data_IF_242620165982
#
_entry.id   IF_242620165982
#
_cell.length_a   1.000
_cell.length_b   1.000
_cell.length_c   1.000
_cell.angle_alpha   90.00
_cell.angle_beta   90.00
_cell.angle_gamma   90.00
#
_symmetry.space_group_name_H-M   'P 1'
#
loop_
_entity.id
_entity.type
_entity.pdbx_description
1 polymer ?
#
# COMPACT_ATOMS: atom_id res chain seq x y z
N UNK A 1 -15.56 -11.64 -45.12
CA UNK A 1 -16.20 -10.92 -43.37
C UNK A 1 -15.50 -11.61 -42.64
N UNK A 2 -14.35 -11.43 -41.68
CA UNK A 2 -13.83 -11.64 -40.48
C UNK A 2 -13.85 -10.70 -39.31
N UNK A 3 -14.57 -10.88 -38.23
CA UNK A 3 -14.72 -10.16 -37.15
C UNK A 3 -13.31 -10.30 -36.33
N UNK A 4 -12.86 -8.72 -36.19
CA UNK A 4 -12.04 -8.58 -35.43
C UNK A 4 -12.57 -8.26 -34.13
N UNK A 5 -12.16 -9.69 -33.05
CA UNK A 5 -12.67 -9.16 -31.65
C UNK A 5 -12.02 -7.97 -30.77
N UNK A 6 -11.95 -6.88 -30.14
CA UNK A 6 -12.10 -6.11 -29.59
C UNK A 6 -10.89 -6.57 -27.99
N UNK A 7 -10.34 -5.79 -27.39
CA UNK A 7 -9.44 -6.02 -26.34
C UNK A 7 -10.46 -5.58 -25.32
N UNK A 8 -11.02 -6.28 -24.72
CA UNK A 8 -12.01 -6.16 -23.19
C UNK A 8 -11.00 -6.22 -22.19
N UNK A 9 -9.82 -7.09 -22.32
CA UNK A 9 -8.79 -7.59 -21.35
C UNK A 9 -7.80 -6.72 -21.21
N UNK A 10 -7.46 -6.03 -21.84
CA UNK A 10 -6.29 -4.55 -21.30
C UNK A 10 -6.70 -3.83 -19.99
N UNK A 11 -8.22 -3.59 -20.57
CA UNK A 11 -8.25 -2.25 -18.98
C UNK A 11 -8.57 -3.35 -17.99
N UNK A 12 -8.56 -4.06 -17.35
CA UNK A 12 -9.12 -4.99 -16.48
C UNK A 12 -8.11 -5.33 -15.79
N UNK A 13 -6.84 -5.37 -16.59
CA UNK A 13 -5.09 -5.36 -15.82
C UNK A 13 -4.68 -4.54 -15.20
N UNK A 14 -4.90 -3.53 -16.20
CA UNK A 14 -4.77 -2.04 -15.33
C UNK A 14 -5.04 -1.10 -14.20
N UNK A 15 -6.76 -1.82 -13.86
CA UNK A 15 -7.18 -1.40 -12.36
C UNK A 15 -6.48 -2.30 -11.36
N UNK A 16 -6.11 -3.44 -11.57
CA UNK A 16 -5.54 -4.64 -10.88
C UNK A 16 -4.59 -4.69 -10.36
N UNK A 17 -3.35 -3.43 -10.97
CA UNK A 17 -1.88 -2.93 -10.54
C UNK A 17 -2.11 -1.82 -9.76
N UNK A 18 -3.20 -1.03 -9.74
CA UNK A 18 -3.23 0.37 -9.46
C UNK A 18 -4.10 0.32 -7.60
N UNK A 19 -4.42 -0.88 -7.65
CA UNK A 19 -5.16 -1.28 -6.57
C UNK A 19 -3.99 -2.34 -5.72
N UNK A 20 -2.87 -2.71 -6.02
CA UNK A 20 -2.01 -3.46 -5.12
C UNK A 20 -0.64 -2.51 -4.60
N UNK A 21 -0.82 -1.42 -5.07
CA UNK A 21 0.51 -0.22 -4.41
C UNK A 21 -0.39 0.24 -3.33
N UNK A 22 -0.55 0.07 -1.84
CA UNK A 22 -0.49 0.94 -0.84
C UNK A 22 -0.11 1.88 -1.24
N UNK A 23 -0.07 3.10 -1.23
CA UNK A 23 0.53 4.39 -1.15
C UNK A 23 0.71 4.88 0.50
N UNK A 24 1.03 3.08 1.13
CA UNK A 24 1.32 3.26 2.19
C UNK A 24 3.31 3.20 2.76
N UNK A 25 4.07 3.69 1.72
CA UNK A 25 5.28 4.03 2.03
C UNK A 25 5.57 5.45 1.72
N UNK A 26 4.78 6.07 0.98
CA UNK A 26 5.00 7.17 0.25
C UNK A 26 4.20 8.33 1.74
N UNK A 27 3.01 7.92 2.48
CA UNK A 27 2.65 8.38 3.06
C UNK A 27 2.64 8.34 4.63
N UNK A 28 3.54 7.67 5.16
CA UNK A 28 4.02 7.60 6.57
C UNK A 28 4.78 8.71 7.16
N UNK A 29 5.26 9.71 6.71
CA UNK A 29 5.62 11.11 7.14
C UNK A 29 5.15 11.96 6.31
N UNK A 30 4.05 12.25 6.92
CA UNK A 30 3.41 13.93 6.85
C UNK A 30 3.24 14.11 8.37
N UNK A 31 4.07 14.84 8.66
CA UNK A 31 4.33 15.29 10.25
C UNK A 31 3.86 17.18 9.66
N UNK A 32 3.22 17.90 10.45
CA UNK A 32 3.37 19.12 10.16
C UNK A 32 4.78 19.49 11.23
N UNK A 33 5.96 20.04 10.49
CA UNK A 33 6.76 21.11 10.74
C UNK A 33 7.33 20.80 12.52
N UNK A 34 8.19 19.75 12.92
CA UNK A 34 9.11 20.35 13.86
C UNK A 34 10.31 21.41 13.65
N UNK A 35 10.43 22.80 13.88
CA UNK A 35 11.69 23.43 13.39
C UNK A 35 12.97 22.53 13.99
N UNK A 36 13.74 22.14 12.49
CA UNK A 36 15.07 21.40 13.05
C UNK A 36 15.79 23.12 13.37
N UNK A 37 17.17 22.95 14.22
CA UNK A 37 17.66 24.03 14.77
C UNK A 37 19.02 24.56 13.26
N UNK A 38 18.42 25.62 13.14
CA UNK A 38 19.77 26.12 12.03
C UNK A 38 21.26 25.74 11.78
N UNK A 39 21.40 24.79 11.52
CA UNK A 39 23.01 24.40 11.57
C UNK A 39 23.43 22.64 11.60
N UNK A 40 23.12 22.71 10.19
CA UNK A 40 23.68 21.79 9.09
C UNK A 40 22.98 21.68 8.14
N UNK A 41 24.78 22.03 7.26
CA UNK A 41 24.63 21.51 5.50
C UNK A 41 23.67 21.41 4.47
N UNK A 42 23.48 22.10 3.94
CA UNK A 42 22.40 22.45 2.71
C UNK A 42 21.99 21.25 1.91
N UNK A 43 22.46 19.20 2.46
CA UNK A 43 21.84 18.09 1.78
C UNK A 43 20.63 18.23 1.54
N UNK A 44 19.79 18.35 0.17
CA UNK A 44 18.38 17.80 0.29
C UNK A 44 18.24 16.46 0.31
N UNK A 45 16.89 16.05 1.34
CA UNK A 45 16.86 14.74 1.19
C UNK A 45 16.54 14.35 0.06
N UNK A 46 16.56 13.12 -0.50
CA UNK A 46 15.72 11.88 -0.99
C UNK A 46 14.28 12.23 -1.04
N UNK A 47 13.29 12.35 0.12
CA UNK A 47 12.22 12.76 -0.07
C UNK A 47 11.97 14.40 -1.18
N UNK A 48 12.89 15.13 -0.72
CA UNK A 48 12.24 16.50 -0.92
C UNK A 48 12.97 16.37 -2.78
N UNK A 49 13.83 15.58 -3.20
CA UNK A 49 14.16 15.55 -4.86
C UNK A 49 13.27 14.69 -5.08
N UNK A 50 12.08 14.25 -4.93
CA UNK A 50 11.63 13.47 -5.29
C UNK A 50 10.23 13.91 -5.62
N UNK A 51 9.92 14.87 -4.70
CA UNK A 51 8.77 15.90 -4.67
C UNK A 51 9.09 16.66 -5.54
N UNK A 52 10.02 17.49 -5.59
CA UNK A 52 10.59 18.60 -6.79
C UNK A 52 10.70 17.77 -8.33
N UNK A 53 10.84 16.41 -8.52
CA UNK A 53 10.52 15.40 -9.57
C UNK A 53 9.68 15.24 -10.17
N UNK A 54 8.50 15.29 -8.95
CA UNK A 54 7.08 14.81 -9.95
C UNK A 54 6.81 16.39 -10.73
N UNK A 55 7.23 17.50 -9.79
CA UNK A 55 6.45 18.96 -10.49
C UNK A 55 7.31 19.34 -11.57
N UNK A 56 8.46 18.65 -11.76
CA UNK A 56 9.58 19.99 -12.85
C UNK A 56 8.74 19.52 -14.26
N UNK A 57 8.58 20.40 -15.23
CA UNK A 57 8.52 20.91 -16.58
C UNK A 57 9.68 20.25 -17.83
N UNK A 58 8.78 20.17 -18.63
CA UNK A 58 9.41 19.52 -19.90
C UNK A 58 10.65 20.12 -20.07
N UNK A 59 10.97 21.38 -20.34
CA UNK A 59 12.35 22.24 -19.73
C UNK A 59 12.85 22.00 -18.83
N UNK A 60 12.54 21.92 -17.91
CA UNK A 60 13.34 22.08 -16.74
C UNK A 60 13.94 20.64 -16.37
N UNK A 61 13.61 19.60 -16.60
CA UNK A 61 13.56 18.00 -17.43
C UNK A 61 15.01 18.15 -18.28
N UNK A 62 15.11 18.68 -19.46
CA UNK A 62 15.63 19.23 -20.36
C UNK A 62 17.25 19.95 -19.89
N UNK A 63 17.11 20.56 -19.24
CA UNK A 63 18.20 21.54 -18.42
C UNK A 63 19.04 20.07 -16.90
N UNK A 64 17.91 19.74 -16.78
CA UNK A 64 18.75 18.30 -16.17
C UNK A 64 18.97 17.24 -16.43
N UNK A 65 18.64 17.24 -17.48
CA UNK A 65 19.89 16.13 -18.40
C UNK A 65 21.08 16.60 -19.08
N UNK A 66 20.65 17.64 -19.19
CA UNK A 66 22.02 18.18 -19.69
C UNK A 66 23.12 18.52 -18.69
N UNK A 67 22.51 18.91 -17.43
CA UNK A 67 23.17 18.92 -16.16
C UNK A 67 23.88 17.57 -15.94
N UNK A 68 22.87 16.12 -16.33
CA UNK A 68 23.62 15.10 -15.91
C UNK A 68 24.65 14.17 -16.58
N UNK A 69 24.50 15.16 -18.42
CA UNK A 69 25.55 14.66 -18.91
C UNK A 69 26.64 15.38 -18.92
N UNK A 70 26.65 16.29 -18.40
CA UNK A 70 28.27 16.76 -17.53
C UNK A 70 28.76 16.22 -16.12
N UNK A 71 27.70 15.81 -15.53
CA UNK A 71 27.92 14.99 -14.40
C UNK A 71 27.24 13.84 -13.91
N UNK A 72 27.78 12.70 -14.89
CA UNK A 72 26.68 11.69 -14.92
C UNK A 72 26.27 10.69 -13.55
N UNK A 73 27.28 11.09 -12.49
CA UNK A 73 27.37 10.67 -10.84
C UNK A 73 26.45 11.67 -10.52
N UNK A 74 25.71 12.85 -11.02
CA UNK A 74 24.85 13.25 -9.37
C UNK A 74 23.39 12.75 -9.53
N UNK A 75 23.42 11.82 -7.86
CA UNK A 75 22.61 11.12 -7.52
C UNK A 75 21.23 12.25 -7.46
N UNK A 76 21.37 13.42 -6.97
CA UNK A 76 20.09 14.27 -6.72
C UNK A 76 19.41 14.56 -8.03
N UNK A 77 20.16 14.80 -9.29
CA UNK A 77 20.01 15.10 -10.61
C UNK A 77 18.82 13.84 -10.75
N UNK A 78 19.62 12.78 -10.91
CA UNK A 78 19.24 11.17 -11.37
C UNK A 78 17.53 10.97 -10.09
N UNK A 79 17.58 11.44 -9.08
CA UNK A 79 16.43 11.12 -8.32
C UNK A 79 15.61 11.90 -8.55
N UNK A 80 15.95 13.08 -9.15
CA UNK A 80 14.74 13.65 -9.49
C UNK A 80 14.00 13.78 -11.23
N UNK A 81 15.00 12.93 -11.88
CA UNK A 81 14.48 12.48 -13.45
C UNK A 81 13.83 10.74 -12.81
N UNK A 82 14.34 10.46 -12.17
CA UNK A 82 13.69 9.08 -11.67
C UNK A 82 12.16 9.13 -11.28
N UNK A 83 12.01 10.66 -10.21
CA UNK A 83 10.79 10.70 -9.66
C UNK A 83 10.08 11.03 -11.17
N UNK A 84 10.45 12.29 -11.77
CA UNK A 84 9.76 12.83 -13.17
C UNK A 84 9.14 11.59 -13.94
N UNK A 85 9.69 10.67 -14.31
CA UNK A 85 9.50 9.43 -15.21
C UNK A 85 9.11 8.58 -14.56
N UNK A 86 9.38 8.47 -13.29
CA UNK A 86 8.02 7.45 -12.47
C UNK A 86 6.69 7.58 -12.68
N UNK A 87 6.03 6.69 -12.28
CA UNK A 87 4.58 6.77 -11.86
C UNK A 87 3.85 6.63 -13.41
N UNK A 88 2.41 6.91 -13.40
CA UNK A 88 1.64 6.96 -14.52
C UNK A 88 2.49 8.06 -16.00
N UNK A 89 3.76 8.42 -16.39
CA UNK A 89 3.99 8.25 -17.01
C UNK A 89 4.86 7.37 -17.95
N UNK A 90 5.48 6.58 -16.92
CA UNK A 90 6.00 5.23 -17.87
C UNK A 90 5.40 4.17 -17.90
N UNK A 91 4.17 4.15 -17.70
CA UNK A 91 3.29 3.76 -17.89
C UNK A 91 2.62 4.03 -19.95
N UNK A 92 2.71 5.09 -19.83
CA UNK A 92 2.10 5.95 -21.20
C UNK A 92 2.78 6.20 -22.16
N UNK A 93 3.90 6.10 -22.12
CA UNK A 93 5.25 7.33 -22.31
C UNK A 93 6.72 5.85 -22.80
N UNK A 94 6.68 5.42 -23.71
CA UNK A 94 7.62 4.28 -24.30
C UNK A 94 9.51 5.09 -23.90
N UNK A 95 9.27 6.13 -24.07
CA UNK A 95 10.88 7.02 -23.99
C UNK A 95 11.11 7.12 -22.26
N UNK A 96 9.51 7.88 -21.92
CA UNK A 96 9.60 8.08 -20.39
C UNK A 96 10.08 6.82 -19.57
N UNK A 97 9.61 5.37 -20.44
CA UNK A 97 9.69 3.95 -19.43
C UNK A 97 11.23 3.52 -19.65
N UNK A 98 11.79 4.09 -20.80
CA UNK A 98 12.98 3.76 -20.52
C UNK A 98 13.69 4.52 -20.21
N UNK A 99 13.79 6.22 -20.13
CA UNK A 99 14.88 6.57 -19.27
C UNK A 99 14.41 6.51 -17.53
N UNK A 100 13.52 6.15 -17.29
CA UNK A 100 12.64 5.36 -15.66
C UNK A 100 13.82 4.61 -15.42
N UNK A 101 13.57 3.37 -16.29
CA UNK A 101 15.00 1.95 -16.46
C UNK A 101 15.92 2.53 -16.23
N UNK A 102 16.78 3.47 -16.70
CA UNK A 102 17.83 3.87 -17.41
C UNK A 102 18.62 4.49 -15.62
N UNK A 103 17.95 4.98 -15.03
CA UNK A 103 18.09 5.63 -14.04
C UNK A 103 18.18 5.13 -12.82
N UNK A 104 16.99 3.70 -12.21
CA UNK A 104 16.75 2.86 -11.85
C UNK A 104 17.83 2.19 -11.73
N UNK A 105 18.42 1.35 -12.94
CA UNK A 105 19.54 0.29 -13.18
C UNK A 105 20.69 0.98 -12.52
N UNK A 106 20.69 2.30 -12.70
CA UNK A 106 22.21 3.09 -12.46
C UNK A 106 22.56 3.31 -10.93
N UNK A 107 21.12 3.39 -10.65
CA UNK A 107 20.81 3.50 -8.98
C UNK A 107 21.23 2.04 -8.20
N UNK A 108 20.94 0.79 -8.61
CA UNK A 108 21.35 -0.64 -8.38
C UNK A 108 23.07 -1.35 -8.40
N UNK A 109 23.28 -0.54 -9.99
CA UNK A 109 24.90 -0.42 -10.50
C UNK A 109 26.12 0.30 -9.34
N UNK A 110 25.67 1.20 -9.17
CA UNK A 110 26.58 2.10 -8.74
C UNK A 110 26.29 2.92 -7.37
N UNK A 111 24.99 2.97 -6.61
CA UNK A 111 24.64 3.31 -5.65
C UNK A 111 23.35 2.61 -4.93
N UNK A 112 24.00 1.44 -4.55
CA UNK A 112 22.49 0.58 -4.73
C UNK A 112 22.18 0.46 -2.94
N UNK A 113 22.58 1.32 -2.03
CA UNK A 113 22.37 1.45 -0.93
C UNK A 113 21.02 2.88 -0.59
N UNK A 114 21.16 3.59 -2.21
CA UNK A 114 20.62 4.53 -2.03
C UNK A 114 18.99 4.70 -1.46
N UNK A 115 18.29 5.66 -0.36
CA UNK A 115 17.19 5.38 -0.30
C UNK A 115 16.12 5.46 -1.25
N UNK A 116 16.20 5.81 -2.18
CA UNK A 116 15.39 6.04 -3.67
C UNK A 116 15.28 4.57 -3.95
N UNK A 117 15.85 3.70 -3.84
CA UNK A 117 15.65 2.26 -4.36
C UNK A 117 14.48 1.84 -3.59
N UNK A 118 14.44 2.09 -1.99
CA UNK A 118 13.01 1.64 -1.34
C UNK A 118 12.37 2.29 -1.94
N UNK A 119 11.94 3.19 -2.71
CA UNK A 119 10.50 3.96 -2.87
C UNK A 119 10.00 3.59 -4.23
N UNK A 120 8.56 3.83 -4.82
CA UNK A 120 8.29 3.67 -6.14
C UNK A 120 8.52 4.16 -7.02
N UNK A 121 9.02 5.49 -7.51
CA UNK A 121 9.79 5.61 -8.38
C UNK A 121 10.70 5.04 -9.17
N UNK A 122 11.44 4.05 -8.58
CA UNK A 122 13.00 3.36 -8.52
C UNK A 122 12.21 1.50 -9.03
N UNK A 123 10.39 1.77 -8.73
CA UNK A 123 10.17 0.20 -9.40
C UNK A 123 10.42 -0.16 -10.79
N UNK A 124 10.68 -1.48 -11.48
CA UNK A 124 10.13 -1.60 -12.56
C UNK A 124 9.10 -3.03 -13.10
N UNK A 125 8.14 -2.40 -13.20
CA UNK A 125 6.97 -3.14 -13.79
C UNK A 125 7.23 -4.65 -13.95
N UNK A 126 7.54 -5.96 -13.36
CA UNK A 126 7.54 -7.37 -14.23
C UNK A 126 6.74 -7.82 -15.01
N UNK A 127 5.61 -7.12 -15.14
CA UNK A 127 4.52 -7.38 -16.31
C UNK A 127 4.62 -6.63 -17.47
N UNK A 128 4.44 -4.96 -17.47
CA UNK A 128 4.03 -4.00 -18.42
C UNK A 128 6.12 -3.88 -18.60
N UNK A 129 7.20 -4.20 -17.75
CA UNK A 129 8.39 -3.86 -18.36
C UNK A 129 9.49 -5.04 -18.05
N UNK A 130 9.02 -6.54 -18.10
CA UNK A 130 9.58 -7.97 -17.86
C UNK A 130 10.85 -7.61 -18.22
N UNK A 131 11.63 -7.02 -19.56
CA UNK A 131 12.93 -7.02 -19.95
C UNK A 131 13.44 -6.11 -18.68
N UNK A 132 13.04 -4.71 -18.61
CA UNK A 132 13.62 -3.74 -17.41
C UNK A 132 13.90 -5.12 -16.54
N UNK A 133 12.50 -5.42 -15.65
CA UNK A 133 12.46 -6.26 -14.59
C UNK A 133 13.37 -7.52 -14.25
N UNK A 134 13.85 -8.17 -15.29
CA UNK A 134 14.23 -9.13 -15.83
C UNK A 134 16.12 -8.78 -15.33
N UNK A 135 16.40 -7.52 -15.88
CA UNK A 135 17.67 -6.96 -16.19
C UNK A 135 18.04 -6.35 -14.44
N UNK A 136 17.25 -5.84 -14.08
CA UNK A 136 17.09 -4.90 -12.79
C UNK A 136 17.37 -5.68 -11.77
N UNK A 137 16.63 -7.17 -11.93
CA UNK A 137 16.78 -8.62 -10.97
C UNK A 137 18.64 -8.99 -11.07
N UNK A 138 18.50 -9.28 -12.15
CA UNK A 138 20.29 -9.66 -12.56
C UNK A 138 21.30 -8.53 -11.51
N UNK A 139 21.01 -7.26 -11.71
CA UNK A 139 21.62 -6.51 -11.21
C UNK A 139 21.58 -6.53 -9.84
N UNK A 140 20.74 -6.52 -9.18
CA UNK A 140 20.57 -7.01 -7.37
C UNK A 140 21.34 -7.98 -7.28
N UNK A 141 20.68 -9.24 -7.97
CA UNK A 141 21.93 -10.21 -7.28
C UNK A 141 23.36 -9.97 -7.21
N UNK A 142 23.65 -9.93 -8.33
CA UNK A 142 24.79 -9.22 -8.55
C UNK A 142 25.52 -8.21 -7.03
N UNK A 143 24.48 -7.48 -6.84
CA UNK A 143 25.00 -6.69 -5.42
C UNK A 143 25.01 -7.77 -4.14
N UNK A 144 23.93 -8.82 -4.12
CA UNK A 144 23.86 -9.35 -3.43
C UNK A 144 25.02 -10.81 -3.35
N UNK A 145 25.58 -11.41 -3.96
CA UNK A 145 26.45 -11.54 -3.89
C UNK A 145 28.05 -11.29 -3.96
N UNK A 146 27.80 -9.78 -4.02
CA UNK A 146 29.30 -9.17 -3.14
C UNK A 146 28.92 -8.60 -2.15
N UNK A 147 27.76 -8.48 -1.25
CA UNK A 147 27.58 -8.13 0.10
C UNK A 147 26.20 -8.71 0.70
N UNK A 148 26.43 -10.51 1.06
CA UNK A 148 25.54 -10.97 1.21
C UNK A 148 24.82 -10.96 2.87
N UNK A 149 25.46 -10.07 3.43
CA UNK A 149 25.04 -9.85 4.94
C UNK A 149 24.71 -8.03 5.22
N UNK A 150 24.50 -7.64 3.94
CA UNK A 150 24.11 -6.03 4.17
C UNK A 150 22.71 -6.46 3.80
N UNK A 151 22.43 -5.67 5.06
CA UNK A 151 20.50 -6.14 5.44
C UNK A 151 20.15 -4.18 4.26
N UNK A 152 20.58 -3.31 4.12
CA UNK A 152 20.11 -2.79 3.60
C UNK A 152 19.54 -2.53 1.91
N UNK A 153 20.97 -3.58 1.35
CA UNK A 153 20.72 -4.24 0.21
C UNK A 153 19.51 -5.26 0.11
N UNK A 154 19.88 -6.36 1.11
CA UNK A 154 18.80 -7.46 1.18
C UNK A 154 17.19 -6.80 1.27
N UNK A 155 17.11 -5.30 2.17
CA UNK A 155 16.06 -4.67 1.67
C UNK A 155 15.27 -4.08 0.25
N UNK A 156 16.26 -3.73 0.07
CA UNK A 156 15.81 -2.42 -1.16
C UNK A 156 15.89 -3.91 -2.25
N UNK A 157 16.23 -4.88 -2.39
CA UNK A 157 16.29 -5.76 -3.51
C UNK A 157 14.71 -6.79 -3.01
N UNK A 158 14.52 -7.20 -1.68
CA UNK A 158 13.44 -7.46 -1.17
C UNK A 158 12.30 -6.76 -1.81
N UNK A 159 12.41 -5.53 -1.76
CA UNK A 159 11.17 -4.14 -2.12
C UNK A 159 11.08 -4.32 -3.83
N UNK A 160 11.63 -4.82 -4.52
CA UNK A 160 12.04 -4.56 -6.07
C UNK A 160 10.92 -5.85 -6.15
N UNK A 161 11.52 -6.88 -5.59
CA UNK A 161 11.23 -8.79 -6.03
C UNK A 161 9.77 -9.04 -5.48
N UNK A 162 9.42 -8.02 -4.74
CA UNK A 162 7.73 -8.05 -3.89
C UNK A 162 6.89 -8.63 -4.81
N UNK A 163 6.43 -8.03 -6.23
CA UNK A 163 5.72 -8.60 -6.77
C UNK A 163 5.85 -9.48 -7.90
N UNK A 164 7.39 -9.36 -8.49
CA UNK A 164 7.64 -10.27 -9.63
C UNK A 164 8.29 -11.48 -9.36
N UNK A 165 8.77 -11.84 -8.09
CA UNK A 165 9.80 -12.96 -7.10
C UNK A 165 9.44 -12.90 -5.90
N UNK A 166 7.97 -13.47 -5.32
CA UNK A 166 7.77 -13.26 -3.74
C UNK A 166 8.61 -14.09 -2.95
N UNK A 167 9.03 -14.92 -3.58
CA UNK A 167 9.78 -16.61 -3.06
C UNK A 167 11.14 -15.97 -2.48
N UNK A 168 12.05 -15.13 -3.59
CA UNK A 168 13.04 -14.80 -3.21
C UNK A 168 12.99 -13.24 -2.49
N UNK A 169 12.27 -12.66 -2.00
CA UNK A 169 11.82 -11.29 -1.68
C UNK A 169 11.57 -11.93 -0.01
N UNK A 170 11.05 -13.10 0.13
CA UNK A 170 10.47 -13.10 1.31
C UNK A 170 12.30 -13.75 1.98
N UNK A 171 12.62 -14.97 1.41
CA UNK A 171 14.36 -15.52 1.85
C UNK A 171 15.05 -13.94 2.14
N UNK A 172 15.22 -13.03 1.43
CA UNK A 172 16.27 -11.69 1.37
C UNK A 172 15.86 -10.92 2.51
N UNK A 173 14.25 -10.42 3.15
CA UNK A 173 13.37 -10.45 4.66
C UNK A 173 14.13 -11.40 5.51
N UNK A 174 14.07 -12.49 5.25
CA UNK A 174 13.93 -13.44 6.26
C UNK A 174 15.60 -13.59 6.93
N UNK A 175 16.55 -13.17 5.60
CA UNK A 175 17.65 -13.12 5.70
C UNK A 175 18.31 -11.89 6.60
N UNK A 176 17.69 -10.84 6.27
CA UNK A 176 17.54 -9.73 6.73
C UNK A 176 17.42 -10.07 8.52
N UNK A 177 15.82 -10.17 8.53
CA UNK A 177 15.84 -10.09 9.83
C UNK A 177 17.02 -11.04 11.09
N UNK A 178 17.40 -11.97 10.26
CA UNK A 178 18.29 -13.00 11.07
C UNK A 178 19.42 -12.47 11.56
N UNK A 179 19.90 -11.05 10.14
CA UNK A 179 21.68 -10.45 10.81
C UNK A 179 21.00 -8.86 11.66
N UNK A 180 19.36 -8.55 11.69
CA UNK A 180 19.41 -7.18 12.20
C UNK A 180 18.15 -7.95 12.68
N UNK A 181 17.77 -8.48 13.70
CA UNK A 181 16.73 -8.87 14.23
C UNK A 181 16.10 -8.13 15.20
N UNK A 182 16.41 -6.74 15.88
CA UNK A 182 15.73 -5.82 16.43
C UNK A 182 15.12 -4.66 15.34
N UNK A 183 15.14 -5.04 13.94
CA UNK A 183 14.76 -4.32 13.65
C UNK A 183 13.24 -4.23 12.77
N UNK A 184 12.22 -3.54 13.15
CA UNK A 184 10.95 -3.82 13.14
C UNK A 184 10.40 -4.18 11.49
N UNK A 185 10.90 -3.37 10.72
CA UNK A 185 10.92 -3.16 9.60
C UNK A 185 10.93 -4.42 8.67
N UNK A 186 11.50 -5.55 8.88
CA UNK A 186 11.71 -6.93 8.44
C UNK A 186 10.41 -8.04 8.73
N UNK A 187 9.93 -7.58 10.04
CA UNK A 187 8.63 -8.24 10.03
C UNK A 187 7.49 -8.20 9.69
N UNK A 188 7.73 -6.44 9.27
CA UNK A 188 6.33 -5.71 9.14
C UNK A 188 6.25 -6.16 7.37
N UNK A 189 7.51 -6.15 6.88
CA UNK A 189 7.32 -6.45 5.62
C UNK A 189 6.83 -8.21 5.01
N UNK A 190 7.42 -8.93 5.57
CA UNK A 190 7.08 -10.30 5.97
C UNK A 190 5.92 -10.50 5.74
N UNK A 191 4.80 -9.53 7.07
CA UNK A 191 3.16 -9.66 7.31
C UNK A 191 3.15 -9.27 5.93
N UNK A 192 2.98 -7.87 5.59
CA UNK A 192 2.13 -7.56 4.09
C UNK A 192 2.72 -8.35 2.94
N UNK A 193 3.69 -8.91 2.71
CA UNK A 193 3.95 -10.33 1.96
C UNK A 193 2.88 -11.39 2.03
N UNK A 194 3.18 -11.81 3.23
CA UNK A 194 2.15 -12.88 3.71
C UNK A 194 0.78 -12.90 3.19
N UNK A 195 0.22 -11.41 3.82
CA UNK A 195 -1.09 -11.06 3.65
C UNK A 195 -1.54 -11.08 2.24
N UNK A 196 -0.70 -10.52 0.87
CA UNK A 196 -0.56 -10.38 -0.05
C UNK A 196 -0.94 -11.91 -0.77
N UNK A 197 -0.35 -12.51 -0.80
CA UNK A 197 -0.24 -14.29 -0.84
C UNK A 197 -1.63 -15.04 -0.80
N UNK A 198 -2.02 -14.54 0.84
CA UNK A 198 -3.50 -15.03 1.25
C UNK A 198 -4.61 -14.63 0.27
N UNK A 199 -4.26 -13.26 0.08
CA UNK A 199 -5.36 -12.60 -0.88
C UNK A 199 -5.31 -13.18 -2.16
N UNK A 200 -4.55 -13.25 -2.69
CA UNK A 200 -4.32 -14.02 -3.94
C UNK A 200 -4.70 -15.61 -4.52
N UNK A 201 -5.02 -16.56 -3.48
CA UNK A 201 -4.71 -17.72 -2.82
C UNK A 201 -6.69 -17.44 -2.89
N UNK A 202 -7.51 -16.67 -3.00
CA UNK A 202 -8.96 -16.72 -2.67
C UNK A 202 -8.80 -16.43 -1.15
N UNK A 203 -8.01 -16.30 -0.44
CA UNK A 203 -8.63 -15.70 0.65
C UNK A 203 -8.85 -17.03 1.49
N UNK A 204 -8.17 -17.66 2.39
CA UNK A 204 -8.62 -18.91 3.59
C UNK A 204 -8.16 -19.95 4.45
N UNK A 205 -6.58 -19.95 3.94
CA UNK A 205 -5.59 -21.22 4.98
C UNK A 205 -5.72 -19.97 6.55
N UNK A 206 -6.12 -20.76 7.49
CA UNK A 206 -5.68 -20.08 8.50
C UNK A 206 -4.30 -20.03 9.04
N UNK A 207 -3.72 -20.87 8.67
CA UNK A 207 -1.90 -20.89 8.49
C UNK A 207 -1.63 -19.87 8.20
N UNK A 208 -1.87 -19.43 7.30
CA UNK A 208 -1.36 -18.02 6.26
C UNK A 208 -1.49 -16.90 6.79
N UNK A 209 -3.23 -16.99 7.80
CA UNK A 209 -3.39 -15.89 8.46
C UNK A 209 -2.91 -15.80 9.97
N UNK A 210 -2.45 -16.78 10.55
CA UNK A 210 -1.73 -17.41 12.10
C UNK A 210 0.14 -16.77 11.76
N UNK A 211 0.61 -16.89 10.06
CA UNK A 211 1.37 -16.50 9.79
C UNK A 211 1.43 -15.03 9.79
N UNK A 212 0.92 -14.23 9.13
CA UNK A 212 0.51 -12.74 9.05
C UNK A 212 0.39 -12.50 10.21
N UNK A 213 -0.09 -12.80 11.32
CA UNK A 213 -0.28 -12.18 12.56
C UNK A 213 1.12 -12.00 13.45
N UNK A 214 1.77 -13.35 13.25
CA UNK A 214 3.26 -13.77 13.94
C UNK A 214 3.86 -12.62 13.64
N UNK A 215 4.27 -11.85 12.16
CA UNK A 215 4.86 -11.47 11.83
C UNK A 215 4.63 -9.99 12.17
N UNK A 216 3.13 -9.57 12.09
CA UNK A 216 2.64 -7.74 12.45
C UNK A 216 2.83 -7.98 14.07
N UNK A 217 2.86 -9.10 14.70
CA UNK A 217 3.19 -8.94 16.21
C UNK A 217 4.66 -8.84 16.69
N UNK A 218 5.33 -9.38 15.89
CA UNK A 218 6.70 -9.40 16.14
C UNK A 218 7.34 -7.87 15.74
N UNK A 219 7.14 -7.50 14.50
CA UNK A 219 6.98 -5.76 13.87
C UNK A 219 6.77 -4.80 15.06
N UNK A 220 5.45 -5.15 15.90
CA UNK A 220 4.79 -4.09 16.83
C UNK A 220 5.56 -4.47 18.29
N UNK A 221 5.72 -5.41 18.18
CA UNK A 221 6.84 -5.40 19.41
C UNK A 221 8.57 -4.67 19.70
N UNK A 222 8.67 -4.79 18.34
CA UNK A 222 9.90 -3.70 18.08
C UNK A 222 9.77 -2.22 17.61
N UNK A 223 8.61 -2.21 17.65
CA UNK A 223 8.13 -0.89 16.74
C UNK A 223 8.49 0.33 18.72
N UNK A 224 8.35 1.54 17.47
CA UNK A 224 8.25 2.42 18.49
C UNK A 224 6.77 2.94 18.49
N UNK A 225 6.59 4.07 18.98
CA UNK A 225 4.61 4.37 19.10
C UNK A 225 4.29 4.98 17.99
N UNK A 226 4.90 5.56 16.92
CA UNK A 226 4.18 5.88 15.57
C UNK A 226 4.39 4.25 14.82
N UNK A 227 5.43 3.48 14.58
CA UNK A 227 5.19 2.36 13.55
C UNK A 227 4.13 1.53 14.42
N UNK A 228 3.77 1.38 15.94
CA UNK A 228 2.84 0.37 16.69
C UNK A 228 1.34 0.96 15.74
N UNK A 229 1.01 2.31 15.95
CA UNK A 229 0.17 2.97 15.89
C UNK A 229 -0.36 2.64 13.82
N UNK A 230 0.16 2.25 13.20
CA UNK A 230 0.45 2.13 11.78
C UNK A 230 -0.04 0.75 11.81
N UNK A 231 0.66 0.05 12.68
CA UNK A 231 0.21 -2.09 12.53
C UNK A 231 -1.01 -2.15 13.14
N UNK A 232 -2.11 -1.07 13.78
CA UNK A 232 -3.21 -1.64 14.66
C UNK A 232 -4.27 -2.01 13.51
N UNK A 233 -4.15 -1.09 12.04
CA UNK A 233 -4.95 -1.79 11.59
C UNK A 233 -5.14 -3.23 10.92
N UNK A 234 -3.06 -3.65 10.54
CA UNK A 234 -3.04 -4.62 10.24
C UNK A 234 -3.04 -6.06 11.20
N UNK A 235 -2.49 -5.92 12.23
CA UNK A 235 -3.04 -6.33 13.61
C UNK A 235 -4.50 -6.98 13.69
N UNK A 236 -5.58 -6.11 13.58
CA UNK A 236 -6.90 -6.69 13.92
C UNK A 236 -7.60 -7.37 12.39
N UNK A 237 -7.07 -6.77 11.29
CA UNK A 237 -7.51 -7.77 10.82
C UNK A 237 -6.41 -8.88 10.30
N UNK A 238 -5.19 -9.11 10.74
CA UNK A 238 -5.10 -10.40 10.46
C UNK A 238 -5.32 -10.96 11.95
N UNK A 239 -5.28 -10.96 12.98
CA UNK A 239 -6.04 -11.72 14.07
C UNK A 239 -6.99 -11.86 13.65
N UNK A 240 -8.43 -11.33 13.38
CA UNK A 240 -9.74 -11.53 12.62
C UNK A 240 -9.84 -12.76 11.72
N UNK A 241 -8.85 -12.65 10.86
CA UNK A 241 -8.76 -13.88 9.88
C UNK A 241 -8.00 -15.26 10.22
N UNK A 242 -7.39 -14.75 11.66
CA UNK A 242 -6.65 -15.89 12.10
C UNK A 242 -7.46 -16.38 13.27
N UNK A 243 -8.89 -16.00 13.10
CA UNK A 243 -10.10 -16.42 14.32
C UNK A 243 -9.66 -16.31 15.79
N UNK A 244 -8.52 -15.31 16.21
CA UNK A 244 -7.95 -14.94 17.34
C UNK A 244 -8.91 -13.67 17.35
N UNK A 245 -9.94 -13.79 17.37
CA UNK A 245 -11.05 -13.01 18.22
C UNK A 245 -10.89 -12.04 19.11
N UNK A 246 -10.22 -12.53 20.61
CA UNK A 246 -9.98 -11.59 21.45
C UNK A 246 -8.93 -10.52 20.85
N UNK A 247 -7.81 -10.90 20.32
CA UNK A 247 -6.72 -10.11 19.75
C UNK A 247 -7.30 -9.02 18.56
N UNK A 248 -8.05 -9.59 17.89
CA UNK A 248 -8.76 -9.01 16.70
C UNK A 248 -9.62 -7.45 17.81
N UNK A 249 -10.35 -7.87 18.25
CA UNK A 249 -11.02 -7.20 19.13
C UNK A 249 -9.98 -5.70 20.22
N UNK A 250 -8.80 -6.77 20.96
CA UNK A 250 -8.24 -5.84 20.94
C UNK A 250 -7.46 -4.43 20.81
N UNK A 251 -7.06 -5.11 19.67
CA UNK A 251 -5.95 -3.66 18.14
C UNK A 251 -7.56 -3.20 18.07
N UNK A 252 -8.30 -3.59 17.59
CA UNK A 252 -9.74 -2.66 17.26
C UNK A 252 -10.12 -1.71 17.96
N UNK A 253 -9.69 -2.36 19.35
CA UNK A 253 -10.44 -1.12 20.62
C UNK A 253 -8.86 0.15 20.41
N UNK A 254 -7.57 -0.18 20.41
CA UNK A 254 -7.02 0.24 20.64
C UNK A 254 -6.77 1.63 19.35
N UNK A 255 -7.21 1.26 18.20
CA UNK A 255 -7.56 2.49 17.21
C UNK A 255 -8.21 3.13 17.66
N UNK A 256 -9.91 2.72 18.24
CA UNK A 256 -10.81 3.61 18.34
C UNK A 256 -10.27 4.91 19.99
N UNK A 257 -9.46 4.14 20.60
CA UNK A 257 -9.01 5.01 22.00
C UNK A 257 -8.31 6.24 21.70
N UNK A 258 -6.94 6.00 20.59
CA UNK A 258 -6.01 6.85 20.12
C UNK A 258 -6.80 7.90 19.01
N UNK A 259 -8.09 7.93 19.24
CA UNK A 259 -8.70 8.49 17.72
C UNK A 259 -8.50 10.25 17.95
N UNK A 260 -7.47 10.60 18.30
CA UNK A 260 -7.24 12.05 18.24
C UNK A 260 -7.26 12.53 16.74
N UNK A 261 -7.49 13.55 16.73
CA UNK A 261 -7.54 14.59 15.59
C UNK A 261 -6.27 14.35 14.57
N UNK A 262 -6.19 13.86 13.42
CA UNK A 262 -5.14 13.40 12.80
C UNK A 262 -5.44 12.97 11.58
N UNK A 263 -4.59 12.65 10.22
CA UNK A 263 -4.64 12.28 8.83
C UNK A 263 -4.71 10.82 9.28
N UNK A 264 -4.71 10.07 9.93
CA UNK A 264 -5.21 8.97 9.84
C UNK A 264 -6.49 8.49 11.23
N UNK A 265 -6.87 9.62 11.40
CA UNK A 265 -8.05 9.25 12.32
C UNK A 265 -9.14 8.31 11.82
N UNK A 266 -9.74 8.79 10.79
CA UNK A 266 -10.25 8.62 10.45
C UNK A 266 -10.63 6.64 9.57
N UNK A 267 -9.56 6.40 9.61
CA UNK A 267 -9.20 5.36 8.96
C UNK A 267 -9.15 4.30 10.29
N UNK A 268 -8.62 4.66 11.51
CA UNK A 268 -8.77 4.44 12.40
C UNK A 268 -10.46 4.20 13.02
N UNK A 269 -11.28 5.18 12.79
CA UNK A 269 -12.37 4.76 13.28
C UNK A 269 -13.28 4.11 12.29
N UNK A 270 -12.82 3.87 11.18
CA UNK A 270 -13.37 3.06 9.84
C UNK A 270 -13.19 1.54 10.14
N UNK A 271 -11.96 1.69 10.16
CA UNK A 271 -11.61 -0.34 10.61
C UNK A 271 -11.81 -0.52 11.60
N UNK A 272 -11.67 0.63 12.97
CA UNK A 272 -11.88 -0.40 14.25
C UNK A 272 -13.39 -0.63 14.25
N UNK A 273 -14.15 -0.03 13.74
CA UNK A 273 -15.51 -0.35 14.00
C UNK A 273 -16.04 -1.79 13.22
N UNK A 274 -15.19 -1.46 11.84
CA UNK A 274 -15.62 -2.60 10.79
C UNK A 274 -15.44 -4.03 11.84
N UNK A 275 -13.91 -4.01 12.09
CA UNK A 275 -13.54 -5.35 12.77
C UNK A 275 -14.24 -5.82 14.12
N UNK A 276 -14.90 -4.87 14.83
CA UNK A 276 -16.01 -4.74 15.75
C UNK A 276 -17.33 -5.56 15.65
N UNK A 277 -17.86 -4.70 14.94
CA UNK A 277 -18.85 -5.07 13.85
C UNK A 277 -18.78 -6.59 13.43
N UNK A 278 -18.11 -7.02 12.54
CA UNK A 278 -17.77 -8.62 12.02
C UNK A 278 -17.74 -9.34 13.27
N UNK A 279 -16.67 -9.28 14.48
CA UNK A 279 -17.14 -10.10 15.75
C UNK A 279 -18.03 -9.94 16.31
N UNK A 280 -18.82 -9.12 16.11
CA UNK A 280 -20.60 -9.00 16.75
C UNK A 280 -21.02 -9.94 16.04
N UNK A 281 -21.02 -9.72 14.51
CA UNK A 281 -21.65 -10.67 13.77
C UNK A 281 -21.27 -12.64 14.03
N UNK A 282 -20.30 -12.74 14.23
CA UNK A 282 -20.03 -14.16 14.63
C UNK A 282 -20.53 -14.49 15.99
N UNK A 283 -20.90 -13.38 16.80
CA UNK A 283 -21.28 -13.33 18.26
C UNK A 283 -22.77 -13.74 18.38
N UNK A 284 -23.24 -13.64 16.72
CA UNK A 284 -24.93 -13.56 16.30
C UNK A 284 -25.61 -11.57 17.10
N UNK A 285 -24.57 -11.02 17.53
CA UNK A 285 -25.22 -9.49 18.03
C UNK A 285 -25.43 -8.83 16.89
N UNK A 286 -26.25 -9.02 16.18
CA UNK A 286 -26.49 -8.05 15.12
C UNK A 286 -26.78 -6.65 15.22
N UNK A 287 -27.50 -6.39 16.32
CA UNK A 287 -28.00 -5.01 16.54
C UNK A 287 -26.24 -4.39 16.93
N UNK A 288 -25.19 -4.95 17.31
CA UNK A 288 -24.09 -4.08 17.63
C UNK A 288 -23.38 -4.27 16.38
N UNK A 289 -23.44 -5.38 15.00
CA UNK A 289 -22.69 -5.20 13.91
C UNK A 289 -23.81 -3.74 13.29
N UNK A 290 -24.60 -3.58 13.52
CA UNK A 290 -25.62 -2.55 12.71
C UNK A 290 -24.97 -1.26 13.03
N UNK A 291 -24.86 -0.95 14.45
CA UNK A 291 -24.46 -0.22 15.44
C UNK A 291 -23.15 0.27 15.01
N UNK A 292 -21.86 -0.48 14.60
CA UNK A 292 -20.68 -0.57 14.33
C UNK A 292 -20.52 0.04 12.85
N UNK A 293 -20.75 -0.88 11.87
CA UNK A 293 -21.06 -0.18 10.69
C UNK A 293 -21.68 1.56 10.55
N UNK A 294 -22.81 2.28 11.15
CA UNK A 294 -23.22 3.26 11.25
C UNK A 294 -21.59 4.31 12.09
N UNK A 295 -21.32 3.66 12.84
CA UNK A 295 -20.16 4.45 13.81
C UNK A 295 -19.05 4.38 12.55
N UNK A 296 -18.99 3.49 11.93
CA UNK A 296 -17.78 3.27 11.01
C UNK A 296 -17.75 4.45 9.67
N UNK A 297 -19.40 4.87 9.05
CA UNK A 297 -19.50 5.42 8.44
C UNK A 297 -19.00 6.96 8.67
N UNK A 298 -19.46 6.84 10.16
CA UNK A 298 -20.02 8.55 10.43
C UNK A 298 -18.31 9.28 11.01
N UNK A 299 -17.31 8.70 10.53
CA UNK A 299 -16.27 9.09 10.82
C UNK A 299 -15.96 10.11 9.49
N UNK A 300 -14.47 11.43 9.92
CA UNK A 300 -14.51 12.17 9.19
C UNK A 300 -14.00 12.16 7.74
N UNK A 301 -13.76 10.92 7.11
CA UNK A 301 -12.75 10.35 6.01
C UNK A 301 -11.04 10.67 6.44
N UNK A 302 -10.36 10.19 5.46
CA UNK A 302 -8.83 10.13 5.28
C UNK A 302 -8.65 10.29 4.13
N UNK A 303 -7.38 10.43 3.91
CA UNK A 303 -7.37 10.80 1.80
C UNK A 303 -7.34 9.25 1.49
N UNK A 304 -7.21 8.20 2.19
CA UNK A 304 -7.69 7.06 1.97
C UNK A 304 -9.27 6.80 1.26
N UNK A 305 -9.68 6.83 2.52
CA UNK A 305 -10.87 6.73 2.42
C UNK A 305 -11.95 7.37 1.22
N UNK A 306 -11.37 9.10 1.33
CA UNK A 306 -12.12 10.02 0.15
C UNK A 306 -11.25 9.38 -1.17
N UNK A 307 -10.29 8.79 -1.48
CA UNK A 307 -9.83 8.23 -3.15
C UNK A 307 -10.18 6.79 -3.05
N UNK A 308 -10.07 5.93 -2.76
CA UNK A 308 -10.43 4.48 -2.87
C UNK A 308 -11.46 3.91 -2.18
N UNK A 309 -12.13 4.44 -1.48
CA UNK A 309 -13.09 4.74 -0.75
C UNK A 309 -13.48 3.54 0.37
N UNK A 310 -14.30 3.45 1.27
CA UNK A 310 -14.36 2.75 2.51
C UNK A 310 -14.44 1.21 1.92
N UNK A 311 -13.78 0.77 3.44
CA UNK A 311 -13.87 -0.87 3.62
C UNK A 311 -15.63 -1.47 2.91
N UNK A 312 -16.15 -2.26 2.31
CA UNK A 312 -17.46 -3.32 2.54
C UNK A 312 -17.47 -4.60 2.70
N UNK A 313 -16.38 -4.70 3.86
CA UNK A 313 -16.70 -6.11 4.31
C UNK A 313 -17.76 -6.31 5.28
N UNK A 314 -17.81 -5.09 6.13
CA UNK A 314 -19.17 -6.09 6.86
C UNK A 314 -20.19 -5.21 6.37
N UNK A 315 -20.44 -4.24 5.63
CA UNK A 315 -21.82 -4.41 4.80
C UNK A 315 -22.17 -5.56 3.99
N UNK A 316 -21.07 -6.26 3.35
CA UNK A 316 -21.14 -7.38 2.65
C UNK A 316 -21.44 -8.48 3.73
N UNK A 317 -21.17 -8.75 4.86
CA UNK A 317 -21.72 -9.41 5.60
C UNK A 317 -23.24 -9.61 6.77
N UNK A 318 -23.35 -8.45 6.49
CA UNK A 318 -24.55 -7.63 6.76
C UNK A 318 -26.16 -7.83 5.16
N UNK A 319 -25.79 -7.47 4.30
CA UNK A 319 -25.83 -7.93 3.60
C UNK A 319 -26.71 -9.17 2.91
N UNK A 320 -26.00 -9.93 3.63
CA UNK A 320 -25.74 -11.73 3.39
C UNK A 320 -26.63 -12.25 4.41
N UNK A 321 -26.92 -11.34 5.80
CA UNK A 321 -28.25 -12.09 6.57
C UNK A 321 -29.69 -10.88 6.60
N UNK A 322 -29.30 -10.42 5.61
CA UNK A 322 -30.64 -9.42 4.58
C UNK A 322 -30.96 -8.08 5.90
N UNK A 323 -29.82 -7.69 6.24
CA UNK A 323 -29.94 -6.55 6.57
C UNK A 323 -29.52 -5.35 5.76
N UNK A 324 -30.78 -5.02 5.24
CA UNK A 324 -30.27 -3.95 4.28
C UNK A 324 -30.30 -2.57 4.30
N UNK A 325 -31.69 -2.02 5.12
CA UNK A 325 -31.72 -0.79 5.63
C UNK A 325 -30.44 -0.21 6.30
N UNK A 326 -29.60 -0.61 6.79
CA UNK A 326 -28.44 -0.42 7.75
C UNK A 326 -27.48 -0.27 6.96
N UNK A 327 -27.46 -0.93 5.36
CA UNK A 327 -26.11 -0.98 5.12
C UNK A 327 -26.42 0.46 4.05
N UNK A 328 -27.54 0.61 3.38
CA UNK A 328 -28.06 1.73 2.80
C UNK A 328 -27.74 3.01 3.39
N UNK A 329 -28.10 3.25 4.85
CA UNK A 329 -27.75 4.57 5.71
C UNK A 329 -26.05 4.20 5.62
N UNK A 330 -25.60 3.15 5.69
CA UNK A 330 -24.29 3.11 5.29
C UNK A 330 -23.82 4.15 4.32
N UNK A 331 -23.97 3.75 3.56
CA UNK A 331 -23.50 4.33 1.72
C UNK A 331 -23.73 6.09 2.05
N UNK A 332 -24.96 6.04 2.73
CA UNK A 332 -24.94 7.48 2.77
C UNK A 332 -24.46 8.44 4.06
N UNK A 333 -23.43 7.59 4.93
CA UNK A 333 -22.97 8.28 5.43
C UNK A 333 -21.42 8.14 4.84
N UNK A 334 -21.07 6.93 3.92
CA UNK A 334 -20.08 7.19 3.41
C UNK A 334 -19.95 8.79 2.22
N UNK A 335 -21.02 8.66 1.45
CA UNK A 335 -20.58 9.69 0.43
C UNK A 335 -20.09 11.31 0.84
N UNK A 336 -20.59 11.28 2.42
CA UNK A 336 -19.67 12.60 3.03
C UNK A 336 -18.35 12.39 2.74
N UNK A 337 -17.89 11.48 2.54
CA UNK A 337 -16.11 11.60 2.21
C UNK A 337 -15.56 10.95 1.11
N UNK A 338 -16.02 9.97 0.42
CA UNK A 338 -16.19 9.63 -0.84
C UNK A 338 -16.86 10.31 -2.21
N UNK A 339 -16.38 11.16 -2.63
CA UNK A 339 -17.83 11.90 -3.02
C UNK A 339 -17.11 12.45 -4.64
N UNK A 340 -16.34 12.12 -5.24
CA UNK A 340 -15.62 12.21 -6.51
C UNK A 340 -17.02 11.58 -7.56
N UNK A 341 -17.46 11.69 -8.78
CA UNK A 341 -18.36 11.31 -9.60
C UNK A 341 -18.60 10.09 -9.35
N UNK A 342 -17.27 8.93 -9.98
CA UNK A 342 -17.15 7.96 -10.47
C UNK A 342 -17.47 7.18 -8.74
N UNK A 343 -17.28 7.88 -7.17
CA UNK A 343 -17.72 7.32 -6.10
C UNK A 343 -19.12 7.61 -5.84
N UNK A 344 -19.91 8.33 -6.57
CA UNK A 344 -21.54 8.41 -6.42
C UNK A 344 -22.15 7.80 -7.39
N UNK A 345 -21.58 7.61 -8.49
CA UNK A 345 -22.16 6.43 -9.39
C UNK A 345 -21.97 4.77 -8.90
N UNK A 346 -20.91 4.73 -8.42
CA UNK A 346 -20.44 3.39 -7.83
C UNK A 346 -21.41 3.21 -6.08
N UNK A 347 -21.72 4.27 -5.18
CA UNK A 347 -22.85 3.95 -4.45
C UNK A 347 -23.86 3.68 -4.73
N UNK A 348 -24.30 4.96 -5.71
CA UNK A 348 -25.88 4.60 -6.11
C UNK A 348 -26.32 3.15 -6.81
N UNK A 349 -25.10 2.80 -7.69
CA UNK A 349 -25.25 1.27 -8.25
C UNK A 349 -25.42 0.19 -7.09
N UNK A 350 -24.27 0.60 -6.28
CA UNK A 350 -24.85 -0.44 -4.96
C UNK A 350 -25.91 -0.12 -3.93
N UNK A 351 -26.58 1.09 -4.08
CA UNK A 351 -27.65 1.44 -3.20
C UNK A 351 -29.05 0.69 -4.17
N UNK A 352 -28.88 0.60 -5.75
CA UNK A 352 -29.92 0.09 -6.36
C UNK A 352 -29.89 -1.42 -6.12
N UNK A 353 -28.84 -2.27 -5.95
CA UNK A 353 -28.56 -3.64 -5.87
C UNK A 353 -29.04 -4.18 -4.26
N UNK A 354 -28.78 -3.27 -3.46
CA UNK A 354 -29.01 -3.80 -1.95
C UNK A 354 -30.62 -3.33 -1.54
N UNK A 355 -30.67 -2.41 -2.11
CA UNK A 355 -32.34 -1.92 -2.08
C UNK A 355 -33.11 -3.40 -2.58
N UNK A 356 -32.90 -3.91 -3.91
CA UNK A 356 -33.08 -5.12 -4.38
C UNK A 356 -32.76 -6.53 -3.18
N UNK A 357 -32.22 -6.75 -2.85
CA UNK A 357 -31.57 -7.20 -1.74
C UNK A 357 -30.68 -8.47 -2.22
N UNK A 358 -29.96 -8.10 -3.17
CA UNK A 358 -28.75 -8.26 -3.95
C UNK A 358 -27.51 -7.66 -3.44
N UNK A 359 -26.33 -8.51 -3.46
CA UNK A 359 -24.94 -8.24 -2.76
C UNK A 359 -24.57 -7.79 -3.72
N UNK A 360 -23.97 -5.96 -3.71
CA UNK A 360 -22.92 -5.45 -4.97
C UNK A 360 -21.37 -6.57 -5.31
N UNK A 361 -21.47 -6.35 -6.44
CA UNK A 361 -19.75 -6.77 -6.25
C UNK A 361 -18.90 -5.52 -5.88
N UNK A 362 -18.50 -5.68 -4.46
CA UNK A 362 -17.72 -4.63 -3.72
C UNK A 362 -16.20 -4.05 -4.70
N UNK A 363 -15.74 -5.65 -5.23
CA UNK A 363 -14.47 -5.69 -5.87
C UNK A 363 -13.32 -5.37 -4.75
N UNK A 364 -12.14 -4.83 -4.94
CA UNK A 364 -11.39 -4.81 -4.03
C UNK A 364 -11.62 -3.41 -3.00
N UNK A 365 -12.91 -2.94 -2.59
CA UNK A 365 -13.36 -2.36 -1.20
C UNK A 365 -13.22 -3.71 -0.68
N UNK A 366 -13.57 -4.98 -0.76
CA UNK A 366 -13.41 -5.68 0.33
C UNK A 366 -11.77 -5.81 1.12
N UNK A 367 -10.67 -5.55 0.73
CA UNK A 367 -9.67 -6.11 0.61
C UNK A 367 -8.76 -5.04 1.59
N UNK A 368 -8.46 -3.50 1.51
CA UNK A 368 -8.45 -2.19 1.55
C UNK A 368 -8.51 -1.71 3.26
#
# INVERSE_FOLDING_TARGET
>A
MMKTSTPLMVNMVATFVIGLYPVSLAAQSVEPHEERPEGSSSHKSVRDAIVEGWNLTPDQVASLEEKLAMDPSDVAVRTQLLAYYGGSRSFRDQSAKEAKREHALWFIRNSPESEILGTPPSQIDHILDSEGYSEAKRAWMSQIDREPENTRLLGHAAAFLKFGDRRTSIEMLEQAQSLDPSNPEWPRELGHLHSLGAQVSGGGDLKSAEKTLEHFQRAYGLADDSLRDSLLDYLAKAAFSADQLDQARHYAELMLQNAEPGWNSGNRVHHGNLVLGRIALRADNIEEARSRLLAAGNTTGSPQLNSFGPNMSLAKDLLEIGEREVVLEYFKLCSRFWDSDRAKDTLDKWGVLAAAGRIPDFGANLHY
#
